data_IF_242322107341
#
_entry.id   IF_242322107341
#
_cell.length_a   1.000
_cell.length_b   1.000
_cell.length_c   1.000
_cell.angle_alpha   90.00
_cell.angle_beta   90.00
_cell.angle_gamma   90.00
#
_symmetry.space_group_name_H-M   'P 1'
#
loop_
_entity.id
_entity.type
_entity.pdbx_description
1 polymer ?
#
# COMPACT_ATOMS: atom_id res chain seq x y z
N UNK A 1 21.92 35.64 80.12
CA UNK A 1 20.73 34.39 79.28
C UNK A 1 19.35 34.36 79.41
N UNK A 2 18.74 35.31 78.68
CA UNK A 2 18.10 34.65 77.08
C UNK A 2 17.56 33.15 77.78
N UNK A 3 16.07 33.45 77.27
CA UNK A 3 15.01 33.58 77.41
C UNK A 3 14.96 32.15 76.24
N UNK A 4 14.00 31.21 76.19
CA UNK A 4 13.51 30.58 75.14
C UNK A 4 11.81 30.29 75.49
N UNK A 5 10.71 30.26 74.82
CA UNK A 5 9.63 29.84 75.24
C UNK A 5 9.49 28.83 73.91
N UNK A 6 9.08 27.40 74.10
CA UNK A 6 8.33 26.91 72.81
C UNK A 6 7.39 26.68 72.65
N UNK A 7 6.65 27.31 71.30
CA UNK A 7 5.53 27.31 70.74
C UNK A 7 5.22 26.40 69.68
N UNK A 8 4.42 25.13 69.64
CA UNK A 8 4.63 24.60 68.26
C UNK A 8 3.06 24.95 67.87
N UNK A 9 3.66 25.26 66.53
CA UNK A 9 2.15 26.03 65.49
C UNK A 9 2.47 24.48 64.17
N UNK A 10 1.70 23.50 64.19
CA UNK A 10 0.93 23.25 63.18
C UNK A 10 0.79 23.86 61.89
N UNK A 11 1.45 23.43 60.58
CA UNK A 11 1.19 23.89 59.41
C UNK A 11 0.55 22.84 58.44
N UNK A 12 -0.64 22.86 58.05
CA UNK A 12 -1.11 22.06 56.82
C UNK A 12 -0.88 22.47 55.74
N UNK A 13 -0.45 21.33 54.65
CA UNK A 13 -0.21 21.55 53.20
C UNK A 13 -1.66 21.17 52.90
N UNK A 14 -1.95 22.10 51.84
CA UNK A 14 -3.18 21.40 51.17
C UNK A 14 -2.53 21.48 49.52
N UNK A 15 -2.25 20.11 49.33
CA UNK A 15 -1.70 20.08 47.85
C UNK A 15 -2.84 19.78 46.79
N UNK A 16 -3.06 21.32 45.99
CA UNK A 16 -3.69 21.18 44.95
C UNK A 16 -2.88 20.41 43.75
N UNK A 17 -3.71 19.43 43.38
CA UNK A 17 -3.23 18.46 42.36
C UNK A 17 -3.93 19.00 40.83
N UNK A 18 -2.80 19.84 40.18
CA UNK A 18 -3.40 20.60 38.91
C UNK A 18 -3.58 18.89 38.12
N UNK A 19 -4.51 18.69 37.97
CA UNK A 19 -4.26 17.37 36.74
C UNK A 19 -4.17 18.20 35.27
N UNK A 20 -2.52 17.98 34.80
CA UNK A 20 -2.56 17.61 33.19
C UNK A 20 -3.42 16.98 32.81
N UNK A 21 -4.16 17.67 32.15
CA UNK A 21 -4.41 17.52 30.63
C UNK A 21 -3.32 17.02 29.89
N UNK A 22 -2.65 16.29 29.72
CA UNK A 22 -1.05 15.59 28.67
C UNK A 22 -2.32 15.52 27.63
N UNK A 23 -2.43 16.38 26.73
CA UNK A 23 -2.27 16.51 25.11
C UNK A 23 -1.02 15.57 24.36
N UNK A 24 -1.51 14.56 24.54
CA UNK A 24 -0.42 13.63 23.34
C UNK A 24 -0.62 14.37 21.96
N UNK A 25 0.21 14.92 21.82
CA UNK A 25 0.62 15.69 20.52
C UNK A 25 0.92 14.72 19.62
N UNK A 26 0.29 13.82 18.46
CA UNK A 26 0.36 12.38 17.87
C UNK A 26 1.60 12.80 16.62
N UNK A 27 3.18 11.97 16.40
CA UNK A 27 3.88 12.98 16.10
C UNK A 27 3.29 12.77 14.07
N UNK A 28 4.21 13.71 13.55
CA UNK A 28 3.94 13.63 11.91
C UNK A 28 4.90 13.79 11.37
N UNK A 29 4.89 13.41 10.04
CA UNK A 29 6.00 13.41 9.03
C UNK A 29 5.70 13.22 7.92
N UNK A 30 6.06 12.88 6.55
CA UNK A 30 5.81 13.75 5.29
C UNK A 30 7.30 12.36 4.98
N UNK A 31 6.62 10.89 3.87
CA UNK A 31 7.36 10.40 3.44
C UNK A 31 8.08 10.62 2.18
N UNK A 32 9.08 10.23 1.66
CA UNK A 32 9.74 10.53 0.57
C UNK A 32 9.16 10.43 -0.59
N UNK A 33 7.85 9.69 -1.09
CA UNK A 33 7.07 10.10 -2.18
C UNK A 33 6.11 11.15 -2.00
N UNK A 34 6.33 12.29 -0.41
CA UNK A 34 5.44 13.33 -0.46
C UNK A 34 4.16 13.27 0.46
N UNK A 35 3.63 12.03 1.20
CA UNK A 35 2.71 11.64 1.66
C UNK A 35 2.62 12.20 3.09
N UNK A 36 1.90 12.49 3.42
CA UNK A 36 1.48 13.12 5.09
C UNK A 36 1.22 11.73 5.38
N UNK A 37 1.65 11.39 6.75
CA UNK A 37 2.21 10.59 7.66
C UNK A 37 1.99 10.69 9.37
N UNK A 38 1.03 9.72 9.95
CA UNK A 38 0.68 10.25 11.12
C UNK A 38 1.30 8.97 12.07
N UNK A 39 1.90 9.24 13.16
CA UNK A 39 2.22 8.25 13.71
C UNK A 39 0.77 7.43 14.82
N UNK A 40 0.99 6.18 15.09
CA UNK A 40 -0.01 5.67 15.38
C UNK A 40 0.26 5.10 17.30
N UNK A 41 -0.47 5.28 18.05
CA UNK A 41 -0.17 4.82 19.35
C UNK A 41 -1.24 3.80 19.37
N UNK A 42 -0.72 2.72 20.09
CA UNK A 42 -1.93 2.21 21.07
C UNK A 42 -2.77 0.73 19.93
N UNK A 43 -3.37 0.15 20.79
CA UNK A 43 -4.23 -0.93 20.05
C UNK A 43 -4.97 -0.30 18.54
N UNK A 44 -5.10 -1.18 18.02
CA UNK A 44 -6.14 -0.74 16.77
C UNK A 44 -7.66 -0.88 17.27
N UNK A 45 -8.52 -0.02 17.27
CA UNK A 45 -10.10 0.03 17.06
C UNK A 45 -10.40 -1.13 16.84
N UNK A 46 -11.81 -1.54 17.61
CA UNK A 46 -12.23 -2.78 16.96
C UNK A 46 -13.84 -2.49 15.85
N UNK A 47 -12.56 -1.44 14.84
CA UNK A 47 -14.10 -1.54 13.86
C UNK A 47 -14.14 -2.64 12.91
N UNK A 48 -15.40 -2.63 13.43
CA UNK A 48 -16.48 -3.97 12.15
C UNK A 48 -15.87 -3.80 10.99
N UNK A 49 -15.65 -4.86 10.25
CA UNK A 49 -15.66 -4.99 8.80
C UNK A 49 -16.19 -4.57 7.73
N UNK A 50 -16.01 -4.37 6.83
CA UNK A 50 -16.57 -3.21 5.81
C UNK A 50 -17.75 -3.83 5.61
N UNK A 51 -18.61 -3.22 5.36
CA UNK A 51 -19.80 -4.66 4.03
C UNK A 51 -19.11 -4.83 3.04
N UNK A 52 -19.97 -6.33 2.49
CA UNK A 52 -18.96 -6.78 1.24
C UNK A 52 -19.82 -5.91 -0.26
N UNK A 53 -20.31 -5.40 -0.19
CA UNK A 53 -21.35 -5.00 -0.78
C UNK A 53 -20.41 -3.27 -1.24
N UNK A 54 -19.93 -2.95 -0.21
CA UNK A 54 -19.08 -1.78 -0.57
C UNK A 54 -17.54 -2.52 -0.60
N UNK A 55 -17.20 -3.39 -0.55
CA UNK A 55 -16.11 -4.18 -0.95
C UNK A 55 -16.11 -4.29 -2.11
N UNK A 56 -16.93 -4.82 -2.81
CA UNK A 56 -17.49 -4.49 -4.50
C UNK A 56 -17.38 -4.16 -5.02
N UNK A 57 -17.82 -2.73 -4.28
CA UNK A 57 -18.15 -1.42 -5.40
C UNK A 57 -16.72 -0.70 -5.26
N UNK A 58 -15.51 -1.51 -5.01
CA UNK A 58 -14.19 -0.25 -5.57
C UNK A 58 -13.78 -1.27 -6.78
N UNK A 59 -13.96 -2.75 -7.36
CA UNK A 59 -14.24 -3.08 -8.42
C UNK A 59 -14.94 -2.49 -9.38
N UNK A 60 -14.78 -1.19 -9.80
CA UNK A 60 -14.92 -0.77 -10.76
C UNK A 60 -14.74 -1.31 -12.36
N UNK A 61 -15.36 -1.32 -13.60
CA UNK A 61 -14.96 -2.02 -14.42
C UNK A 61 -13.81 -1.62 -15.20
N UNK A 62 -12.57 -1.92 -15.39
CA UNK A 62 -11.45 -1.41 -15.88
C UNK A 62 -11.42 -1.08 -17.51
N UNK A 63 -10.80 -0.39 -17.90
CA UNK A 63 -10.74 -0.34 -19.83
C UNK A 63 -10.48 -1.87 -20.42
N UNK A 64 -11.26 -2.70 -20.50
CA UNK A 64 -11.12 -3.62 -21.66
C UNK A 64 -11.36 -5.23 -20.58
N UNK A 65 -10.79 -4.83 -19.02
CA UNK A 65 -10.91 -5.83 -18.56
C UNK A 65 -12.11 -5.85 -17.17
N UNK A 66 -12.62 -7.21 -17.23
CA UNK A 66 -13.46 -7.34 -15.80
C UNK A 66 -14.84 -7.14 -17.08
N UNK A 67 -15.73 -8.41 -17.44
CA UNK A 67 -16.72 -8.46 -18.30
C UNK A 67 -17.10 -9.82 -18.52
N UNK A 68 -18.54 -9.98 -19.07
CA UNK A 68 -19.04 -10.86 -19.09
C UNK A 68 -18.41 -11.95 -20.09
N UNK A 69 -17.16 -11.41 -21.11
CA UNK A 69 -16.64 -12.38 -21.92
C UNK A 69 -14.65 -11.70 -21.10
N UNK A 70 -14.45 -11.63 -19.79
CA UNK A 70 -13.86 -11.77 -19.23
C UNK A 70 -13.94 -11.92 -17.38
N UNK A 71 -14.35 -13.36 -17.24
CA UNK A 71 -14.68 -13.41 -16.14
C UNK A 71 -13.60 -13.92 -14.75
N UNK A 72 -13.81 -12.90 -13.83
CA UNK A 72 -13.18 -12.83 -12.98
C UNK A 72 -12.82 -13.72 -11.61
N UNK A 73 -12.37 -14.34 -10.52
CA UNK A 73 -12.39 -14.69 -9.78
C UNK A 73 -11.78 -14.69 -8.93
N UNK A 74 -12.09 -14.70 -7.23
CA UNK A 74 -10.71 -14.17 -6.23
C UNK A 74 -9.35 -14.78 -6.48
N UNK A 75 -8.75 -14.07 -6.14
CA UNK A 75 -7.34 -14.61 -6.02
C UNK A 75 -6.88 -15.90 -5.23
N UNK A 76 -7.68 -16.33 -4.23
CA UNK A 76 -7.51 -17.87 -3.73
C UNK A 76 -8.64 -18.77 -4.28
N UNK A 77 -9.20 -18.71 -5.71
CA UNK A 77 -10.04 -19.92 -6.54
C UNK A 77 -9.04 -19.63 -7.51
N UNK A 78 -8.58 -18.88 -7.91
CA UNK A 78 -7.55 -19.33 -9.32
C UNK A 78 -6.18 -20.07 -9.36
N UNK A 79 -6.15 -20.76 -10.35
CA UNK A 79 -4.78 -21.04 -10.35
C UNK A 79 -3.52 -20.46 -10.13
N UNK A 80 -2.68 -21.11 -9.02
CA UNK A 80 -1.64 -20.42 -8.99
C UNK A 80 -0.54 -20.38 -10.16
N UNK A 81 0.34 -19.06 -10.40
CA UNK A 81 1.33 -19.08 -11.48
C UNK A 81 2.69 -19.94 -11.08
N UNK A 82 3.46 -20.37 -11.79
CA UNK A 82 4.71 -20.83 -11.58
C UNK A 82 6.06 -19.71 -11.35
N UNK A 83 6.80 -19.99 -10.70
CA UNK A 83 7.50 -18.83 -9.97
C UNK A 83 8.70 -18.86 -11.58
N UNK A 84 8.85 -17.24 -11.71
CA UNK A 84 9.52 -16.87 -13.06
C UNK A 84 8.38 -16.19 -13.66
N UNK A 85 6.82 -16.43 -14.07
CA UNK A 85 6.07 -16.01 -14.90
C UNK A 85 5.85 -14.68 -14.52
N UNK A 86 5.98 -13.54 -15.89
CA UNK A 86 5.89 -12.59 -15.10
C UNK A 86 3.89 -11.93 -16.16
N UNK A 87 3.83 -11.22 -14.41
CA UNK A 87 2.01 -10.96 -14.23
C UNK A 87 2.28 -9.26 -14.49
N UNK A 88 0.78 -9.14 -14.91
CA UNK A 88 0.63 -7.34 -14.96
C UNK A 88 -0.37 -7.49 -13.44
N UNK A 89 0.29 -6.54 -12.54
CA UNK A 89 -0.85 -6.43 -11.22
C UNK A 89 -1.44 -4.81 -12.11
N UNK A 90 -2.32 -4.87 -11.88
CA UNK A 90 -3.42 -3.81 -11.90
C UNK A 90 -3.80 -3.16 -10.88
N UNK A 91 -3.97 -1.76 -10.70
CA UNK A 91 -4.64 -0.64 -9.49
C UNK A 91 -5.51 0.11 -10.47
N UNK A 92 -6.78 -0.48 -10.49
CA UNK A 92 -7.41 0.12 -11.03
C UNK A 92 -6.87 0.60 -12.71
N UNK A 93 -6.81 2.25 -12.95
CA UNK A 93 -6.23 2.26 -14.58
C UNK A 93 -4.49 2.25 -14.62
N UNK A 94 -3.93 1.94 -13.50
CA UNK A 94 -2.10 1.54 -13.33
C UNK A 94 -2.05 0.14 -13.54
N UNK A 95 -0.59 -0.01 -13.94
CA UNK A 95 -0.64 -1.49 -13.57
C UNK A 95 0.85 -1.61 -13.48
N UNK A 96 1.26 -2.47 -12.78
CA UNK A 96 3.02 -2.69 -12.76
C UNK A 96 3.21 -3.79 -13.36
N UNK A 97 4.89 -4.46 -13.96
CA UNK A 97 5.03 -5.75 -14.15
C UNK A 97 6.00 -6.46 -13.03
N UNK A 98 5.19 -7.39 -12.82
CA UNK A 98 6.49 -8.02 -11.82
C UNK A 98 6.74 -9.71 -12.04
N UNK A 99 8.05 -9.93 -11.56
CA UNK A 99 7.84 -11.69 -12.15
C UNK A 99 7.45 -12.14 -10.49
N UNK A 100 6.36 -13.52 -10.74
CA UNK A 100 6.07 -14.60 -9.65
C UNK A 100 7.49 -14.98 -8.92
N UNK A 101 7.58 -14.64 -7.34
CA UNK A 101 8.30 -15.61 -6.29
C UNK A 101 7.87 -16.84 -5.92
N UNK A 102 5.83 -16.87 -5.81
CA UNK A 102 5.65 -17.77 -4.67
C UNK A 102 4.34 -17.63 -5.40
N UNK A 103 3.81 -18.10 -5.68
CA UNK A 103 1.84 -18.62 -5.18
C UNK A 103 1.81 -19.93 -5.03
N UNK A 104 0.72 -19.79 -3.39
CA UNK A 104 0.76 -20.77 -3.10
C UNK A 104 -0.53 -20.51 -1.86
N UNK A 105 -0.70 -21.18 -1.22
CA UNK A 105 -1.94 -20.90 -0.11
C UNK A 105 -1.81 -20.05 0.18
N UNK A 106 -0.91 -19.20 0.73
CA UNK A 106 -0.85 -18.49 2.01
C UNK A 106 -1.22 -16.77 0.85
N UNK A 107 -0.49 -17.01 -0.32
CA UNK A 107 -0.57 -15.72 -0.88
C UNK A 107 0.18 -15.96 -2.82
N UNK A 108 0.46 -14.84 -2.83
CA UNK A 108 1.01 -14.11 -4.14
C UNK A 108 2.51 -13.62 -3.47
N UNK A 109 3.91 -14.33 -4.22
CA UNK A 109 4.65 -13.40 -3.76
C UNK A 109 5.38 -13.02 -5.03
N UNK A 110 5.64 -11.58 -5.27
CA UNK A 110 6.23 -11.16 -6.74
C UNK A 110 7.11 -10.32 -6.42
N UNK A 111 8.13 -9.94 -7.83
CA UNK A 111 9.16 -9.08 -7.11
C UNK A 111 8.97 -7.67 -8.23
N UNK A 112 9.11 -7.05 -8.09
CA UNK A 112 9.27 -5.64 -9.04
C UNK A 112 10.57 -5.36 -9.52
N UNK A 113 11.51 -5.64 -10.04
CA UNK A 113 12.76 -5.26 -10.64
C UNK A 113 13.15 -3.79 -10.61
N UNK A 114 14.29 -2.73 -10.02
CA UNK A 114 14.46 -1.66 -9.96
C UNK A 114 14.89 -1.29 -11.59
N UNK A 115 13.55 0.18 -12.19
CA UNK A 115 13.60 0.35 -13.25
C UNK A 115 12.26 -0.32 -14.49
N UNK A 116 12.06 -1.61 -13.78
CA UNK A 116 10.81 -2.29 -14.48
C UNK A 116 9.99 -1.18 -14.85
N UNK A 117 9.10 -1.49 -16.09
CA UNK A 117 8.02 -0.09 -16.86
C UNK A 117 7.26 -0.95 -16.22
N UNK A 118 6.52 0.61 -15.52
CA UNK A 118 4.47 0.43 -15.35
C UNK A 118 3.81 1.80 -16.06
N UNK A 119 2.68 1.39 -16.37
CA UNK A 119 1.51 2.27 -16.44
C UNK A 119 1.28 2.76 -15.45
N UNK A 120 1.70 4.27 -15.38
CA UNK A 120 0.42 5.34 -14.83
C UNK A 120 -0.27 6.09 -15.36
N UNK A 121 -1.29 6.94 -14.69
CA UNK A 121 -2.32 7.70 -15.12
C UNK A 121 -1.37 9.11 -14.42
N UNK A 122 -0.82 9.95 -15.54
CA UNK A 122 -0.35 11.05 -15.31
C UNK A 122 -1.18 12.29 -15.95
N UNK A 123 -1.48 13.46 -14.99
CA UNK A 123 -2.09 14.71 -15.75
C UNK A 123 -1.70 14.64 -16.96
N UNK A 124 -2.50 15.70 -17.59
CA UNK A 124 -2.29 15.91 -19.18
C UNK A 124 -1.31 17.23 -19.20
N UNK A 125 -1.34 18.12 -18.20
CA UNK A 125 -1.13 19.47 -18.41
C UNK A 125 0.33 19.38 -18.09
N UNK A 126 0.70 18.10 -17.79
CA UNK A 126 2.44 17.74 -16.98
C UNK A 126 2.64 18.46 -15.41
N UNK A 127 1.56 19.23 -14.83
CA UNK A 127 1.85 19.47 -13.35
C UNK A 127 1.78 18.16 -12.36
N UNK A 128 2.85 17.70 -11.81
CA UNK A 128 2.97 16.85 -10.83
C UNK A 128 1.77 16.89 -9.89
N UNK A 129 0.87 15.66 -9.10
CA UNK A 129 -0.01 15.38 -8.32
C UNK A 129 0.20 16.30 -7.00
N UNK A 130 1.94 15.91 -6.84
CA UNK A 130 2.17 16.59 -4.92
C UNK A 130 2.26 18.11 -5.72
N UNK A 131 2.34 18.69 -6.32
CA UNK A 131 2.62 19.80 -6.88
C UNK A 131 1.18 20.57 -6.86
N UNK A 132 -0.07 20.20 -6.45
CA UNK A 132 -1.54 20.48 -6.47
C UNK A 132 -2.01 20.27 -5.21
N UNK A 133 -2.97 21.15 -4.88
CA UNK A 133 -4.65 20.59 -3.79
C UNK A 133 -4.54 19.08 -3.68
N UNK A 134 -4.70 19.03 -2.79
CA UNK A 134 -5.42 17.60 -1.99
C UNK A 134 -6.64 17.16 -3.02
N UNK A 135 -7.80 17.66 -3.09
CA UNK A 135 -8.64 17.15 -3.78
C UNK A 135 -8.66 17.37 -5.47
N UNK A 136 -8.06 17.97 -6.26
CA UNK A 136 -7.97 18.60 -7.51
C UNK A 136 -6.91 17.49 -8.27
N UNK A 137 -5.93 16.85 -7.12
CA UNK A 137 -5.17 15.58 -7.10
C UNK A 137 -6.15 14.63 -8.02
N UNK A 138 -7.13 14.48 -7.27
CA UNK A 138 -8.43 13.25 -8.11
C UNK A 138 -9.40 13.93 -8.96
N UNK A 139 -9.29 14.85 -8.95
CA UNK A 139 -9.81 15.69 -10.74
C UNK A 139 -9.30 15.89 -11.24
N UNK A 140 -7.96 16.09 -11.76
CA UNK A 140 -7.13 16.50 -12.54
C UNK A 140 -7.62 15.36 -13.46
N UNK A 141 -7.71 15.69 -15.16
CA UNK A 141 -7.57 14.98 -16.67
C UNK A 141 -6.10 14.03 -16.50
N UNK A 142 -6.39 12.76 -16.76
CA UNK A 142 -5.12 11.90 -16.47
C UNK A 142 -5.24 11.19 -17.99
N UNK A 143 -3.91 10.73 -18.43
CA UNK A 143 -3.60 10.27 -19.59
C UNK A 143 -2.58 9.03 -19.21
N UNK A 144 -3.05 7.60 -20.11
CA UNK A 144 -1.76 6.55 -19.47
C UNK A 144 -0.34 6.78 -20.13
N UNK A 145 0.51 6.71 -19.51
CA UNK A 145 1.79 7.01 -19.86
C UNK A 145 2.76 5.54 -19.46
N UNK A 146 3.93 4.88 -19.85
CA UNK A 146 4.89 4.25 -19.96
C UNK A 146 6.02 4.86 -18.98
N UNK A 147 6.29 4.51 -17.57
CA UNK A 147 7.60 4.94 -17.05
C UNK A 147 8.15 4.36 -16.35
N UNK A 148 9.23 3.97 -15.76
CA UNK A 148 10.18 3.22 -15.45
C UNK A 148 10.17 3.48 -13.80
N UNK A 149 9.97 2.74 -13.34
CA UNK A 149 9.69 2.56 -11.89
C UNK A 149 11.09 2.86 -11.02
N UNK A 150 11.43 3.92 -10.50
CA UNK A 150 12.56 4.86 -10.05
C UNK A 150 13.27 4.51 -9.07
N UNK A 151 12.26 3.79 -7.82
CA UNK A 151 13.06 2.80 -6.67
C UNK A 151 13.51 1.59 -6.74
N UNK A 152 14.26 1.66 -5.57
CA UNK A 152 15.01 -0.05 -5.90
C UNK A 152 14.28 -1.03 -5.90
N UNK A 153 14.28 -2.28 -6.51
CA UNK A 153 13.81 -3.41 -6.90
C UNK A 153 12.75 -3.42 -5.42
N UNK A 154 11.31 -3.97 -5.64
CA UNK A 154 9.98 -3.90 -4.30
C UNK A 154 9.89 -5.20 -4.17
N UNK A 155 9.93 -5.96 -3.45
CA UNK A 155 8.98 -7.69 -3.30
C UNK A 155 7.63 -7.27 -2.54
N UNK A 156 6.36 -7.36 -3.09
CA UNK A 156 5.35 -7.45 -2.45
C UNK A 156 4.51 -9.07 -2.46
N UNK A 157 4.34 -8.63 -2.04
CA UNK A 157 3.16 -10.20 -0.89
C UNK A 157 1.72 -10.12 -1.15
N UNK A 158 1.68 -10.31 -1.70
CA UNK A 158 -0.36 -10.45 -1.38
C UNK A 158 -0.73 -11.64 -0.51
N UNK A 159 -1.22 -11.86 0.87
CA UNK A 159 -1.87 -11.97 1.60
C UNK A 159 -2.88 -12.67 0.95
N UNK A 160 -3.34 -14.63 0.73
CA UNK A 160 -4.80 -14.44 0.37
C UNK A 160 -6.00 -14.04 1.11
N UNK A 161 -6.98 -13.58 -0.03
CA UNK A 161 -7.99 -13.21 0.21
C UNK A 161 -8.43 -12.31 0.98
N UNK A 162 -6.76 -11.21 1.29
CA UNK A 162 -6.98 -10.02 2.17
C UNK A 162 -7.15 -8.34 1.26
N UNK A 163 -7.92 -7.29 1.77
CA UNK A 163 -7.69 -5.96 1.07
C UNK A 163 -6.55 -5.30 1.20
N UNK A 164 -5.39 -5.61 1.07
CA UNK A 164 -4.17 -5.18 1.39
C UNK A 164 -2.54 -5.90 0.71
N UNK A 165 -1.97 -5.44 -0.09
CA UNK A 165 -0.74 -6.26 -0.40
C UNK A 165 0.41 -5.43 1.05
N UNK A 166 1.40 -6.07 1.29
CA UNK A 166 2.86 -5.93 1.95
C UNK A 166 3.89 -5.73 1.14
N UNK A 167 4.44 -4.17 0.78
CA UNK A 167 5.96 -4.20 0.25
C UNK A 167 7.13 -4.04 1.29
N UNK A 168 7.92 -4.84 0.72
CA UNK A 168 9.03 -4.59 1.36
C UNK A 168 10.20 -3.77 1.11
N UNK A 169 10.23 -2.76 1.38
CA UNK A 169 10.67 -1.11 0.90
C UNK A 169 12.49 -1.24 1.40
N UNK A 170 13.32 -1.14 0.67
CA UNK A 170 14.80 -1.07 1.10
C UNK A 170 15.63 0.45 0.55
N UNK A 171 16.57 0.77 1.09
CA UNK A 171 16.73 2.11 1.03
C UNK A 171 18.74 1.88 1.26
N UNK A 172 19.12 3.01 0.50
CA UNK A 172 20.92 2.82 0.64
C UNK A 172 21.63 3.68 2.11
N UNK A 173 20.59 4.24 2.99
CA UNK A 173 21.29 4.69 3.86
C UNK A 173 20.67 4.22 5.47
N UNK A 174 19.89 3.20 4.99
CA UNK A 174 19.40 2.47 6.34
C UNK A 174 20.11 1.24 6.96
N UNK A 175 20.33 1.17 8.51
CA UNK A 175 21.58 0.61 8.71
C UNK A 175 22.01 -1.12 8.14
N UNK A 176 20.97 -1.75 7.62
CA UNK A 176 20.88 -3.03 7.14
C UNK A 176 20.35 -2.98 5.83
N UNK A 177 20.09 -1.67 5.40
CA UNK A 177 19.57 -2.08 4.04
C UNK A 177 18.15 -1.81 3.93
N UNK A 178 17.03 -2.28 4.64
CA UNK A 178 15.35 -2.45 5.30
C UNK A 178 14.86 -1.18 5.73
N UNK A 179 14.37 -0.76 4.84
CA UNK A 179 13.78 0.35 5.26
C UNK A 179 11.97 0.52 5.80
N UNK A 180 11.67 -0.41 5.65
CA UNK A 180 10.10 -0.67 6.57
C UNK A 180 9.13 -1.22 5.20
N UNK A 181 7.96 -1.72 5.98
CA UNK A 181 7.29 -2.55 5.65
C UNK A 181 6.00 -1.36 5.02
N UNK A 182 5.64 -1.40 4.01
CA UNK A 182 4.27 -0.76 3.27
C UNK A 182 3.32 -1.31 3.04
N UNK A 183 1.79 -1.10 3.73
CA UNK A 183 0.70 -1.94 3.86
C UNK A 183 0.26 -0.95 2.68
N UNK A 184 -0.33 -1.78 1.23
CA UNK A 184 -1.21 -0.77 0.67
C UNK A 184 -2.70 -1.20 0.77
N UNK A 185 -3.04 -0.34 1.68
CA UNK A 185 -4.65 -0.89 1.16
C UNK A 185 -5.19 -0.79 -0.33
N UNK A 186 -6.02 -2.18 -0.65
CA UNK A 186 -6.66 -1.96 -2.28
C UNK A 186 -7.48 -3.14 -1.83
N UNK A 187 -8.05 -3.04 -3.14
CA UNK A 187 -9.60 -3.90 -3.30
C UNK A 187 -8.58 -5.45 -3.11
N UNK A 188 -10.03 -6.33 -2.85
CA UNK A 188 -9.51 -7.49 -2.78
C UNK A 188 -8.67 -8.44 -4.26
N UNK A 189 -7.63 -9.00 -4.51
CA UNK A 189 -7.28 -9.12 -5.91
C UNK A 189 -8.30 -9.89 -6.16
N UNK A 190 -8.99 -9.78 -7.44
CA UNK A 190 -9.60 -10.64 -8.57
C UNK A 190 -8.56 -11.21 -9.99
N UNK A 191 -8.64 -12.38 -10.15
CA UNK A 191 -7.73 -12.67 -11.55
C UNK A 191 -8.67 -13.45 -12.59
N UNK A 192 -8.11 -13.08 -13.57
CA UNK A 192 -9.13 -13.74 -14.80
C UNK A 192 -9.01 -16.25 -14.96
N UNK A 193 -10.35 -16.27 -15.12
CA UNK A 193 -10.60 -17.67 -14.78
C UNK A 193 -9.39 -18.30 -16.06
N UNK A 194 -9.52 -17.88 -16.85
CA UNK A 194 -8.60 -18.68 -17.81
C UNK A 194 -7.06 -18.68 -17.90
N UNK A 195 -7.04 -18.24 -16.45
CA UNK A 195 -5.33 -17.88 -15.76
C UNK A 195 -4.24 -16.97 -16.69
N UNK A 196 -4.96 -16.17 -17.44
CA UNK A 196 -3.89 -15.21 -17.84
C UNK A 196 -3.25 -14.58 -16.78
N UNK A 197 -1.60 -14.28 -16.96
CA UNK A 197 -1.23 -13.67 -16.27
C UNK A 197 -1.06 -12.15 -15.24
N UNK A 198 -2.61 -12.38 -15.24
CA UNK A 198 -2.67 -10.49 -14.54
C UNK A 198 -3.49 -10.95 -13.48
N UNK A 199 -3.57 -10.06 -12.50
CA UNK A 199 -4.18 -9.63 -11.29
C UNK A 199 -4.97 -7.86 -11.27
N UNK A 200 -6.24 -8.08 -10.65
CA UNK A 200 -6.66 -6.72 -10.76
C UNK A 200 -7.32 -6.72 -9.50
N UNK A 201 -6.23 -5.61 -8.86
CA UNK A 201 -7.16 -4.64 -7.76
C UNK A 201 -7.59 -3.10 -8.09
N UNK A 202 -7.88 -2.10 -6.83
CA UNK A 202 -7.77 -1.34 -7.20
C UNK A 202 -7.29 -0.45 -5.76
N UNK A 203 -6.06 0.94 -5.79
CA UNK A 203 -6.00 1.15 -4.41
C UNK A 203 -6.71 2.37 -4.31
N UNK A 204 -6.36 2.11 -2.66
CA UNK A 204 -7.94 2.91 -1.50
C UNK A 204 -6.71 4.13 -1.12
N UNK A 205 -6.37 4.54 -1.35
CA UNK A 205 -5.35 5.72 -1.13
C UNK A 205 -4.52 5.68 -0.03
N UNK A 206 -5.35 5.24 1.29
CA UNK A 206 -4.93 5.28 2.73
C UNK A 206 -3.56 4.18 2.28
N UNK A 207 -2.61 4.34 3.12
CA UNK A 207 -1.93 3.27 3.54
C UNK A 207 -1.23 3.15 4.97
N UNK A 208 -0.37 2.09 5.20
CA UNK A 208 0.11 1.88 6.46
C UNK A 208 1.66 1.70 6.20
N UNK A 209 2.57 2.37 7.28
CA UNK A 209 4.28 1.69 7.11
C UNK A 209 4.62 1.92 8.67
N UNK A 210 5.28 0.70 8.63
CA UNK A 210 5.94 0.16 9.64
C UNK A 210 7.65 0.57 9.21
N UNK A 211 8.32 0.62 9.98
CA UNK A 211 10.02 0.76 9.91
C UNK A 211 10.31 0.70 11.86
N UNK A 212 11.40 1.26 12.25
CA UNK A 212 11.67 1.07 12.91
C UNK A 212 11.32 1.74 13.76
N UNK A 213 10.75 3.16 13.57
CA UNK A 213 10.43 4.56 14.40
C UNK A 213 9.08 3.79 15.00
N UNK A 214 7.76 3.16 13.93
CA UNK A 214 6.52 2.69 14.75
C UNK A 214 6.27 2.55 13.93
N UNK A 215 4.88 2.66 13.96
CA UNK A 215 3.71 1.91 12.89
C UNK A 215 2.91 3.81 12.67
N UNK A 216 3.02 3.95 11.33
CA UNK A 216 2.23 5.19 10.58
C UNK A 216 0.92 5.17 9.78
N UNK A 217 0.28 5.98 9.74
CA UNK A 217 -0.98 6.15 9.27
C UNK A 217 -0.19 6.60 7.87
N UNK A 218 -0.34 6.96 6.64
CA UNK A 218 -0.38 7.47 5.41
C UNK A 218 -0.73 8.11 4.43
N UNK A 219 -1.32 9.05 4.28
CA UNK A 219 -2.14 9.85 2.93
C UNK A 219 -3.68 9.79 3.38
N UNK A 220 -3.62 9.81 4.47
CA UNK A 220 -5.23 9.74 5.59
C UNK A 220 -5.96 11.20 5.11
N UNK A 221 -5.17 12.63 4.71
CA UNK A 221 -5.48 13.57 4.01
C UNK A 221 -5.88 13.02 2.86
N UNK A 222 -5.23 12.66 1.76
CA UNK A 222 -5.64 12.62 0.89
C UNK A 222 -7.02 11.36 0.42
N UNK A 223 -7.03 10.32 1.48
CA UNK A 223 -8.58 9.93 1.72
C UNK A 223 -9.40 10.93 2.37
N UNK A 224 -9.31 11.90 3.17
CA UNK A 224 -10.30 12.93 3.13
C UNK A 224 -10.65 13.75 1.98
N UNK A 225 -9.77 13.82 0.94
CA UNK A 225 -10.00 14.61 -0.43
C UNK A 225 -10.66 13.81 -1.67
N UNK A 226 -10.77 12.82 -1.32
CA UNK A 226 -11.41 11.58 -2.74
C UNK A 226 -12.74 12.02 -2.09
N UNK A 227 -13.31 11.91 -0.90
CA UNK A 227 -14.91 12.45 -0.61
C UNK A 227 -15.47 14.11 -1.45
N UNK A 228 -15.41 15.25 -1.26
CA UNK A 228 -15.41 15.91 -2.36
C UNK A 228 -14.65 15.85 -3.55
N UNK A 229 -13.97 15.40 -4.13
CA UNK A 229 -13.55 14.92 -5.18
C UNK A 229 -14.37 14.20 -6.14
N UNK A 230 -15.48 13.46 -5.79
CA UNK A 230 -16.31 12.52 -5.86
C UNK A 230 -15.69 10.88 -6.32
N UNK A 231 -14.10 10.80 -6.02
CA UNK A 231 -13.69 9.64 -6.09
C UNK A 231 -14.16 8.40 -4.91
N UNK A 232 -14.45 8.49 -4.20
CA UNK A 232 -15.34 7.80 -3.29
C UNK A 232 -16.32 8.27 -2.18
N UNK A 233 -16.98 8.04 -2.24
CA UNK A 233 -18.76 8.23 -1.61
C UNK A 233 -17.98 8.04 0.11
N UNK A 234 -18.50 8.46 1.22
CA UNK A 234 -18.58 8.81 2.30
C UNK A 234 -18.63 7.24 2.87
N UNK A 235 -19.48 6.35 2.28
CA UNK A 235 -19.30 5.03 3.17
C UNK A 235 -18.19 4.41 2.88
N UNK A 236 -17.68 4.08 1.33
CA UNK A 236 -16.41 3.82 0.61
C UNK A 236 -14.97 4.30 1.62
N UNK A 237 -15.18 6.20 1.85
CA UNK A 237 -13.66 6.51 2.76
C UNK A 237 -13.97 5.70 3.73
N UNK A 238 -15.10 5.49 4.58
CA UNK A 238 -15.56 4.59 6.14
C UNK A 238 -15.05 3.27 5.80
N UNK A 239 -15.03 2.37 5.04
CA UNK A 239 -14.82 0.94 4.35
C UNK A 239 -13.10 1.56 4.67
N UNK A 240 -12.86 2.10 3.91
CA UNK A 240 -10.94 2.32 3.92
C UNK A 240 -10.62 2.65 5.10
N UNK A 241 -11.16 3.35 6.20
CA UNK A 241 -10.46 3.30 7.51
C UNK A 241 -10.62 1.90 8.20
N UNK A 242 -11.82 1.66 8.53
CA UNK A 242 -12.17 0.02 8.59
C UNK A 242 -11.17 -0.89 8.55
N UNK A 243 -11.17 -0.91 7.10
CA UNK A 243 -9.37 -1.89 6.66
C UNK A 243 -8.40 -1.62 6.92
N UNK A 244 -7.78 -0.14 7.22
CA UNK A 244 -6.94 0.23 8.21
C UNK A 244 -6.74 -0.31 9.03
N UNK A 245 -7.65 -0.10 9.99
CA UNK A 245 -7.77 -0.94 11.30
C UNK A 245 -8.06 -2.34 11.53
N UNK A 246 -8.46 -3.16 10.37
CA UNK A 246 -8.09 -4.45 10.18
C UNK A 246 -7.22 -4.98 9.95
N UNK A 247 -6.23 -4.39 9.04
CA UNK A 247 -4.88 -4.78 8.76
C UNK A 247 -4.07 -4.43 9.94
N UNK A 248 -4.70 -3.49 10.99
CA UNK A 248 -3.67 -3.55 11.87
C UNK A 248 -3.77 -4.44 12.74
N UNK A 249 -5.25 -4.81 13.37
CA UNK A 249 -5.38 -6.06 13.91
C UNK A 249 -4.98 -7.31 13.73
N UNK A 250 -5.38 -7.61 12.53
CA UNK A 250 -4.94 -8.93 11.78
C UNK A 250 -3.28 -9.15 10.94
N UNK A 251 -3.12 -8.38 10.72
CA UNK A 251 -1.58 -8.46 10.18
C UNK A 251 -0.78 -7.60 11.05
N UNK A 252 -0.51 -6.31 11.69
CA UNK A 252 0.42 -6.01 12.00
C UNK A 252 0.45 -6.03 13.85
N UNK A 253 -0.15 -6.41 14.50
CA UNK A 253 -0.38 -6.08 15.98
C UNK A 253 0.22 -7.36 15.85
N UNK A 254 -0.23 -8.25 15.38
CA UNK A 254 -0.15 -10.55 15.51
C UNK A 254 1.06 -10.04 14.78
N UNK A 255 2.02 -9.48 14.06
CA UNK A 255 2.65 -9.51 13.15
C UNK A 255 2.79 -10.76 11.96
N UNK A 256 1.26 -11.21 11.71
CA UNK A 256 1.03 -12.68 10.93
C UNK A 256 1.75 -12.32 9.43
N UNK A 257 1.33 -13.10 8.97
CA UNK A 257 2.34 -13.49 7.84
C UNK A 257 1.96 -12.28 6.62
N UNK A 258 2.62 -11.69 5.86
CA UNK A 258 4.09 -12.21 5.76
C UNK A 258 5.45 -11.78 6.91
N UNK A 259 4.78 -10.77 7.88
CA UNK A 259 5.76 -10.26 8.75
C UNK A 259 5.93 -11.28 9.90
N UNK A 260 5.52 -12.39 10.43
CA UNK A 260 6.11 -13.26 11.02
C UNK A 260 7.28 -13.72 11.04
N UNK A 261 7.71 -13.44 9.77
CA UNK A 261 9.13 -14.17 9.53
C UNK A 261 9.82 -12.80 9.19
N UNK A 262 11.08 -13.29 10.33
CA UNK A 262 12.01 -11.50 10.01
C UNK A 262 13.05 -11.63 8.63
N UNK A 263 12.76 -13.15 7.95
CA UNK A 263 13.66 -13.54 6.85
C UNK A 263 13.95 -12.87 5.80
N UNK A 264 12.07 -12.33 5.80
CA UNK A 264 11.49 -11.25 4.74
C UNK A 264 12.37 -9.80 4.57
N UNK A 265 12.69 -9.41 6.14
CA UNK A 265 13.17 -8.10 5.98
C UNK A 265 15.01 -8.26 5.63
N UNK A 266 15.28 -9.49 6.24
CA UNK A 266 16.56 -9.72 5.71
C UNK A 266 16.80 -9.96 4.32
N UNK A 267 15.76 -10.02 3.26
CA UNK A 267 15.51 -11.00 2.06
C UNK A 267 16.41 -9.95 1.56
N UNK A 268 17.09 -10.45 0.40
CA UNK A 268 17.88 -9.46 -0.55
C UNK A 268 17.87 -10.54 -1.99
N UNK A 269 17.05 -9.60 -2.98
CA UNK A 269 16.82 -10.60 -4.01
C UNK A 269 17.78 -10.76 -4.88
N UNK A 270 19.21 -10.22 -5.19
CA UNK A 270 20.33 -10.69 -5.54
C UNK A 270 20.46 -11.94 -5.26
N UNK A 271 20.54 -12.44 -4.24
CA UNK A 271 20.78 -13.23 -3.18
C UNK A 271 20.15 -14.89 -3.28
N UNK A 272 18.79 -14.45 -3.72
CA UNK A 272 17.59 -15.33 -3.50
C UNK A 272 16.63 -15.46 -4.89
N UNK A 273 17.05 -14.89 -6.02
CA UNK A 273 16.35 -14.87 -7.11
C UNK A 273 17.82 -14.94 -8.11
N UNK A 274 17.23 -15.72 -9.43
CA UNK A 274 18.22 -15.69 -10.77
C UNK A 274 18.39 -14.39 -10.84
N UNK A 275 19.81 -14.34 -11.27
CA UNK A 275 20.23 -12.76 -12.17
C UNK A 275 19.43 -12.21 -12.54
N UNK A 276 19.23 -13.24 -14.24
CA UNK A 276 18.26 -12.82 -15.16
C UNK A 276 16.67 -12.05 -14.80
N UNK A 277 16.34 -12.46 -13.28
CA UNK A 277 15.07 -11.46 -12.39
C UNK A 277 15.30 -10.03 -12.15
N UNK A 278 16.94 -9.69 -12.21
CA UNK A 278 17.11 -8.42 -11.54
C UNK A 278 16.74 -7.46 -13.01
N UNK A 279 16.92 -7.96 -14.01
CA UNK A 279 16.45 -7.36 -15.28
C UNK A 279 15.35 -6.67 -15.16
N UNK A 280 15.45 -4.92 -15.52
CA UNK A 280 13.94 -4.40 -15.70
C UNK A 280 12.70 -5.21 -17.15
N UNK A 281 11.84 -5.08 -16.39
CA UNK A 281 11.04 -5.76 -17.18
C UNK A 281 10.37 -4.89 -18.32
N UNK A 282 9.95 -4.71 -19.15
CA UNK A 282 9.49 -3.79 -20.38
C UNK A 282 8.15 -4.27 -21.42
N UNK A 283 7.77 -3.96 -21.61
CA UNK A 283 5.99 -4.06 -22.29
C UNK A 283 6.40 -4.61 -23.59
N UNK A 284 7.63 -3.51 -24.49
CA UNK A 284 8.00 -4.23 -25.38
C UNK A 284 9.26 -5.75 -25.86
N UNK A 285 9.71 -6.00 -24.34
CA UNK A 285 10.19 -7.44 -24.43
C UNK A 285 9.60 -8.33 -24.62
N UNK A 286 9.94 -9.29 -26.15
CA UNK A 286 9.15 -10.34 -26.46
C UNK A 286 8.51 -11.36 -25.51
N UNK A 287 10.01 -11.77 -24.49
CA UNK A 287 9.51 -12.69 -23.65
C UNK A 287 8.55 -12.33 -22.20
N UNK A 288 8.40 -11.11 -22.18
CA UNK A 288 7.55 -10.50 -21.35
C UNK A 288 6.26 -10.36 -21.85
N UNK A 289 6.17 -10.25 -23.33
CA UNK A 289 5.15 -10.10 -24.26
C UNK A 289 4.24 -11.32 -24.20
N UNK A 290 5.44 -12.82 -24.46
CA UNK A 290 4.59 -13.90 -24.90
C UNK A 290 3.76 -14.24 -23.00
N UNK A 291 4.23 -13.32 -22.01
CA UNK A 291 3.19 -13.94 -20.99
C UNK A 291 2.41 -13.00 -20.59
N UNK A 292 2.21 -11.85 -21.00
CA UNK A 292 1.02 -11.06 -21.15
C UNK A 292 0.10 -10.80 -21.71
N UNK A 293 -1.18 -10.85 -21.21
CA UNK A 293 -2.66 -10.75 -22.00
C UNK A 293 -2.69 -9.37 -23.59
N UNK A 294 -3.65 -9.15 -24.24
CA UNK A 294 -3.18 -8.64 -25.57
C UNK A 294 -4.48 -7.68 -24.80
N UNK A 295 -4.90 -7.06 -23.89
CA UNK A 295 -5.57 -6.37 -23.75
C UNK A 295 -4.81 -4.94 -22.99
N UNK A 296 -3.74 -6.01 -21.83
CA UNK A 296 -2.20 -5.02 -20.81
C UNK A 296 -1.50 -4.78 -22.08
N UNK A 297 -1.21 -5.43 -23.37
CA UNK A 297 -0.28 -4.96 -24.58
C UNK A 297 -0.80 -3.76 -25.19
N UNK A 298 -2.42 -3.94 -25.50
CA UNK A 298 -2.45 -2.83 -26.07
C UNK A 298 -2.76 -1.36 -25.54
N UNK A 299 -2.48 -1.43 -24.03
CA UNK A 299 -2.61 -0.32 -23.74
C UNK A 299 -1.20 0.21 -22.94
N UNK A 300 -0.36 -0.80 -23.25
CA UNK A 300 0.73 -0.17 -22.72
C UNK A 300 1.51 0.40 -24.50
N UNK A 301 1.30 -0.08 -25.67
CA UNK A 301 1.38 0.13 -26.48
C UNK A 301 0.88 1.43 -26.59
N UNK A 302 -0.34 1.87 -26.78
CA UNK A 302 -1.34 3.09 -26.80
C UNK A 302 -0.42 4.25 -26.05
N UNK A 303 0.16 3.86 -24.73
CA UNK A 303 0.59 4.91 -23.70
C UNK A 303 1.63 5.24 -24.11
N UNK A 304 2.98 4.76 -24.97
CA UNK A 304 3.92 5.00 -25.75
C UNK A 304 4.00 6.28 -26.51
N UNK A 305 2.74 6.07 -27.38
CA UNK A 305 3.27 6.85 -28.54
C UNK A 305 2.74 8.63 -28.33
N UNK A 306 2.94 8.81 -26.97
CA UNK A 306 2.27 10.01 -26.16
C UNK A 306 3.32 11.10 -25.25
#
# INVERSE_FOLDING_TARGET
MTSDHTSTSSTATSSTATSSTATTSTATTTSASGGSMVLLDGPAPATPAPPASVLASFHDPHPGHGGADDPLVAHGESRPWEPGTVIAWWYGQGCALLRVVADDADGLVAWMPTGSESLYRLPVDGTGLRDRGLVERFMVERRPAVRPWQGRGVLRVLPRGKPWSVWYFTESDAPDGFAGHYVNLEAPHLRPVDGSARTHSRDLVLDLWLDGDGLWLKDADELEATVPAGHFTAAQADAVRALGDQARRELLEPRAWPLADPAWEAWRAAERLPAAWQEPLRFDDPAVRQGLDEVTLRVADAARGW
#
